data_IF_720734269857
#
_entry.id   IF_720734269857
#
_cell.length_a   1.000
_cell.length_b   1.000
_cell.length_c   1.000
_cell.angle_alpha   90.00
_cell.angle_beta   90.00
_cell.angle_gamma   90.00
#
_symmetry.space_group_name_H-M   'P 1'
#
loop_
_entity.id
_entity.type
_entity.pdbx_description
1 polymer ?
#
# COMPACT_ATOMS: atom_id res chain seq x y z
N UNK A 1 4.50 25.22 3.72
CA UNK A 1 4.12 24.80 2.83
C UNK A 1 5.16 24.60 1.79
N UNK A 2 6.08 25.25 0.98
CA UNK A 2 6.76 25.02 0.49
C UNK A 2 8.17 23.47 0.55
N UNK A 3 8.43 24.09 2.15
CA UNK A 3 9.53 22.76 2.62
C UNK A 3 8.43 21.32 2.62
N UNK A 4 7.15 20.99 2.69
CA UNK A 4 6.43 19.77 2.69
C UNK A 4 6.63 19.48 1.33
N UNK A 5 6.24 20.15 0.48
CA UNK A 5 5.97 20.09 -0.93
C UNK A 5 7.42 19.41 -1.76
N UNK A 6 8.53 20.13 -1.01
CA UNK A 6 10.11 20.01 -1.44
C UNK A 6 10.37 18.55 -0.62
N UNK A 7 10.04 18.13 0.12
CA UNK A 7 10.35 16.79 0.91
C UNK A 7 9.37 15.74 -0.09
N UNK A 8 8.35 16.29 -0.35
CA UNK A 8 6.95 15.45 -1.01
C UNK A 8 7.66 14.91 -2.51
N UNK A 9 8.66 15.84 -2.98
CA UNK A 9 9.33 15.44 -4.50
C UNK A 9 10.34 14.68 -4.41
N UNK A 10 11.16 14.23 -3.42
CA UNK A 10 12.34 13.59 -3.06
C UNK A 10 11.63 11.99 -3.19
N UNK A 11 10.43 11.62 -2.75
CA UNK A 11 9.37 10.55 -3.25
C UNK A 11 8.30 10.21 -4.26
N UNK A 12 8.88 11.55 -4.99
CA UNK A 12 8.06 11.24 -5.94
C UNK A 12 6.11 11.77 -6.01
N UNK A 13 6.04 12.51 -4.82
CA UNK A 13 4.61 13.24 -4.83
C UNK A 13 5.31 14.66 -4.93
N UNK A 14 3.94 15.25 -5.37
CA UNK A 14 4.27 16.78 -6.20
C UNK A 14 3.48 17.88 -4.66
N UNK A 15 2.78 16.75 -3.90
CA UNK A 15 2.34 17.45 -2.95
C UNK A 15 2.06 16.58 -1.28
N UNK A 16 3.01 17.57 -0.47
CA UNK A 16 3.20 17.83 0.87
C UNK A 16 2.19 17.15 1.89
N UNK A 17 1.11 17.75 1.60
CA UNK A 17 -0.33 16.86 2.14
C UNK A 17 -0.86 15.45 1.74
N UNK A 18 -0.39 15.67 0.13
CA UNK A 18 -0.85 13.45 0.18
C UNK A 18 0.17 13.09 0.89
N UNK A 19 1.34 13.22 0.90
CA UNK A 19 2.56 12.27 1.87
C UNK A 19 2.51 12.91 3.15
N UNK A 20 2.07 13.65 3.81
CA UNK A 20 1.27 13.47 5.08
C UNK A 20 0.12 12.75 5.17
N UNK A 21 -0.69 12.60 4.72
CA UNK A 21 -1.80 11.88 4.87
C UNK A 21 -1.06 10.39 4.70
N UNK A 22 -0.15 10.00 3.73
CA UNK A 22 0.24 9.09 3.50
C UNK A 22 1.14 8.51 4.59
N UNK A 23 1.69 9.06 5.22
CA UNK A 23 2.76 8.72 6.61
C UNK A 23 1.90 8.76 7.85
N UNK A 24 0.35 9.30 7.90
CA UNK A 24 0.04 9.14 8.53
C UNK A 24 -1.14 8.01 8.85
N UNK A 25 -1.52 7.06 7.40
CA UNK A 25 -2.18 6.33 7.33
C UNK A 25 -0.87 4.75 7.81
N UNK A 26 0.24 5.37 7.41
CA UNK A 26 1.47 4.15 7.69
C UNK A 26 1.80 3.93 9.03
N UNK A 27 1.13 5.42 9.51
CA UNK A 27 1.65 5.38 11.67
C UNK A 27 0.28 4.70 12.05
N UNK A 28 -0.84 4.57 11.60
CA UNK A 28 -1.89 3.81 11.80
C UNK A 28 -1.51 2.18 11.72
N UNK A 29 -1.25 2.05 10.37
CA UNK A 29 -0.86 0.48 10.61
C UNK A 29 0.61 -0.18 11.41
N UNK A 30 1.13 0.71 11.61
CA UNK A 30 3.08 0.77 12.16
C UNK A 30 2.22 0.08 13.59
N UNK A 31 1.33 0.92 14.01
CA UNK A 31 1.02 0.89 15.87
C UNK A 31 -0.46 0.05 15.67
N UNK A 32 -1.09 -0.87 14.52
CA UNK A 32 -1.90 -2.15 14.47
C UNK A 32 -0.79 -3.13 14.70
N UNK A 33 0.67 -3.08 14.03
CA UNK A 33 1.67 -4.14 13.79
C UNK A 33 1.99 -4.19 15.48
N UNK A 34 2.36 -3.07 15.67
CA UNK A 34 2.65 -2.94 17.38
C UNK A 34 2.32 -3.03 18.28
N UNK A 35 0.92 -3.21 18.23
CA UNK A 35 -0.52 -3.82 19.47
C UNK A 35 -0.79 -5.67 18.61
N UNK A 36 0.19 -6.19 18.28
CA UNK A 36 -0.30 -7.41 17.56
C UNK A 36 -1.17 -7.93 16.93
N UNK A 37 -1.94 -6.94 16.91
CA UNK A 37 -3.43 -6.82 16.27
C UNK A 37 -3.32 -7.55 14.68
N UNK A 38 -4.35 -8.15 14.28
CA UNK A 38 -4.63 -8.71 13.28
C UNK A 38 -4.93 -8.08 12.16
N UNK A 39 -4.27 -7.35 11.11
CA UNK A 39 -3.88 -7.03 9.65
C UNK A 39 -5.12 -7.38 8.56
N UNK A 40 -4.79 -8.59 8.52
CA UNK A 40 -5.43 -9.47 7.34
C UNK A 40 -7.22 -8.94 7.74
N UNK A 41 -8.40 -8.75 6.85
CA UNK A 41 -9.39 -8.27 7.16
C UNK A 41 -9.84 -7.13 7.93
N UNK A 42 -8.73 -6.19 7.91
CA UNK A 42 -9.03 -5.16 9.38
C UNK A 42 -9.13 -3.71 8.31
N UNK A 43 -10.40 -3.02 8.99
CA UNK A 43 -10.45 -1.78 7.92
C UNK A 43 -9.52 -0.97 8.12
N UNK A 44 -8.97 0.08 7.11
CA UNK A 44 -7.67 1.42 7.63
C UNK A 44 -9.13 2.26 7.46
N UNK A 45 -8.73 2.87 9.25
CA UNK A 45 -9.86 4.01 9.56
C UNK A 45 -8.80 5.24 8.72
N UNK A 46 -8.14 5.28 8.78
CA UNK A 46 -6.94 6.82 8.48
C UNK A 46 -6.58 6.16 6.94
N UNK A 47 -7.32 6.67 5.73
CA UNK A 47 -7.03 6.51 4.08
C UNK A 47 -6.65 7.26 3.93
N UNK A 48 -4.91 6.62 3.22
CA UNK A 48 -4.16 7.74 2.66
C UNK A 48 -5.25 8.83 1.26
N UNK A 49 -5.27 9.93 1.08
CA UNK A 49 -5.09 10.73 0.21
C UNK A 49 -4.92 10.21 -0.91
N UNK A 50 -5.72 10.26 -1.88
CA UNK A 50 -5.37 10.20 -3.83
C UNK A 50 -4.21 11.16 -4.15
N UNK A 51 -3.70 10.90 -4.48
CA UNK A 51 -2.69 12.11 -5.57
C UNK A 51 -3.10 12.21 -6.86
N UNK A 52 -2.73 13.25 -6.97
CA UNK A 52 -3.27 13.72 -8.44
C UNK A 52 -2.71 12.95 -9.98
N UNK A 53 -3.58 12.79 -10.61
CA UNK A 53 -3.60 11.64 -11.74
C UNK A 53 -2.35 11.69 -12.50
N UNK A 54 -1.38 10.69 -12.57
CA UNK A 54 -0.26 10.65 -13.48
C UNK A 54 0.89 10.91 -12.34
N UNK A 55 1.14 11.10 -11.40
CA UNK A 55 1.73 11.17 -10.23
C UNK A 55 2.26 9.92 -9.88
N UNK A 56 1.43 8.88 -9.22
CA UNK A 56 1.78 7.62 -9.32
C UNK A 56 1.07 7.00 -10.32
N UNK A 57 1.02 6.58 -11.13
CA UNK A 57 0.22 5.82 -12.30
C UNK A 57 -0.03 4.64 -11.47
N UNK A 58 0.39 3.85 -10.86
CA UNK A 58 0.44 1.96 -10.18
C UNK A 58 -1.06 2.62 -9.35
N UNK A 59 -1.06 3.69 -8.70
CA UNK A 59 -1.98 3.67 -7.74
C UNK A 59 -3.43 4.75 -8.06
N UNK A 60 -3.11 4.96 -9.59
CA UNK A 60 -4.53 6.24 -10.29
C UNK A 60 -5.90 4.85 -10.04
N UNK A 61 -5.64 3.05 -10.30
CA UNK A 61 -7.01 2.88 -9.99
C UNK A 61 -7.41 2.53 -8.65
N UNK A 62 -6.51 2.49 -7.65
CA UNK A 62 -7.19 2.24 -6.61
C UNK A 62 -8.04 2.99 -5.62
N UNK A 63 -8.49 4.81 -6.24
CA UNK A 63 -9.49 5.40 -6.18
C UNK A 63 -10.03 5.37 -7.39
N UNK A 64 -10.50 4.64 -7.85
CA UNK A 64 -11.82 3.91 -8.89
C UNK A 64 -12.86 3.67 -8.44
N UNK A 65 -14.11 3.95 -9.06
CA UNK A 65 -15.55 3.54 -8.38
C UNK A 65 -15.30 2.05 -8.39
N UNK A 66 -15.51 1.58 -7.29
CA UNK A 66 -15.80 -0.08 -7.20
C UNK A 66 -14.49 -0.33 -6.40
N UNK A 67 -13.30 -0.15 -6.35
CA UNK A 67 -12.30 -0.21 -5.78
C UNK A 67 -12.48 0.43 -4.01
N UNK A 68 -13.49 1.01 -3.58
CA UNK A 68 -13.44 1.59 -2.11
C UNK A 68 -12.77 0.25 -1.20
N UNK A 69 -13.33 -1.03 -1.23
CA UNK A 69 -12.62 -2.18 -0.84
C UNK A 69 -10.97 -2.29 -1.01
N UNK A 70 -10.34 -1.65 -1.71
CA UNK A 70 -8.68 -1.53 -1.49
C UNK A 70 -8.29 -0.38 -1.17
N UNK A 71 -8.84 0.72 -0.78
CA UNK A 71 -8.73 1.88 0.29
C UNK A 71 -9.33 1.62 1.41
N UNK A 72 -10.19 0.83 2.26
CA UNK A 72 -10.18 0.33 3.18
C UNK A 72 -9.52 -1.08 3.78
N UNK A 73 -8.43 -1.46 3.17
CA UNK A 73 -7.42 -2.52 3.39
C UNK A 73 -6.52 -2.19 3.38
N UNK A 74 -5.54 -2.94 4.34
CA UNK A 74 -3.73 -2.89 4.73
C UNK A 74 -2.95 -2.63 3.03
N UNK A 75 -3.65 -3.36 2.06
CA UNK A 75 -2.60 -3.77 1.09
C UNK A 75 -2.02 -2.50 0.22
N UNK A 76 -2.95 -1.39 0.15
CA UNK A 76 -2.76 -0.32 -0.40
C UNK A 76 -1.50 0.87 0.39
N UNK A 77 -1.71 0.39 1.68
CA UNK A 77 -0.52 0.93 2.32
C UNK A 77 0.64 0.57 2.39
N UNK A 78 0.67 -1.17 2.23
CA UNK A 78 1.67 -1.56 1.60
C UNK A 78 2.55 -1.40 0.79
N UNK A 79 1.54 -0.83 -0.03
CA UNK A 79 2.35 -0.61 -1.63
C UNK A 79 2.99 1.17 -1.42
N UNK A 80 1.99 1.57 -0.49
CA UNK A 80 2.45 2.90 -0.46
C UNK A 80 4.05 2.99 0.31
N UNK A 81 4.28 1.92 1.38
CA UNK A 81 5.30 2.20 2.15
C UNK A 81 6.42 1.71 1.30
N UNK A 82 6.24 0.38 0.58
CA UNK A 82 6.89 0.18 -0.65
C UNK A 82 7.63 1.04 -2.09
N UNK A 83 6.61 1.66 -2.10
CA UNK A 83 7.09 3.40 -3.20
C UNK A 83 7.91 3.69 -2.09
N UNK A 84 7.65 4.36 -0.87
CA UNK A 84 8.27 5.46 0.05
C UNK A 84 9.82 4.59 0.40
N UNK A 85 9.44 3.41 0.47
CA UNK A 85 10.93 2.82 0.54
C UNK A 85 11.74 2.19 -0.64
N UNK A 86 11.28 2.31 -1.89
CA UNK A 86 12.02 2.42 -3.03
C UNK A 86 12.76 3.76 -2.69
N UNK A 87 12.17 4.76 -3.00
CA UNK A 87 13.35 6.16 -3.04
C UNK A 87 14.44 6.02 -1.82
N UNK A 88 14.35 5.76 -0.53
CA UNK A 88 14.96 5.89 0.46
C UNK A 88 15.94 4.90 0.55
N UNK A 89 15.90 3.60 0.03
CA UNK A 89 16.69 1.98 -0.20
C UNK A 89 16.19 1.21 -1.34
N UNK A 90 16.87 1.77 -2.58
CA UNK A 90 16.61 0.90 -3.88
C UNK A 90 16.91 -0.29 -3.41
N UNK A 91 17.80 -0.66 -2.85
CA UNK A 91 17.95 -1.99 -2.82
C UNK A 91 17.65 -2.61 -1.82
N UNK A 92 16.95 -2.48 -0.99
CA UNK A 92 16.18 -3.33 0.01
C UNK A 92 15.38 -4.51 -0.28
N UNK A 93 15.56 -5.27 -0.12
CA UNK A 93 14.99 -6.76 -0.02
C UNK A 93 13.36 -6.66 0.77
N UNK A 94 13.11 -5.79 1.44
CA UNK A 94 11.94 -5.69 2.10
C UNK A 94 10.66 -6.20 1.26
N UNK A 95 10.19 -5.62 0.26
CA UNK A 95 8.94 -6.52 -0.73
C UNK A 95 9.07 -7.37 -0.74
N UNK A 96 9.99 -8.07 -1.22
CA UNK A 96 10.47 -9.42 -1.61
C UNK A 96 10.20 -10.64 -0.32
N UNK A 97 10.77 -10.10 0.89
CA UNK A 97 10.30 -10.92 1.75
C UNK A 97 9.20 -10.56 2.22
N UNK A 98 8.31 -9.37 2.35
CA UNK A 98 6.90 -9.44 2.30
C UNK A 98 5.99 -10.42 1.77
N UNK A 99 6.45 -10.15 -0.04
CA UNK A 99 5.48 -11.26 -0.62
C UNK A 99 5.78 -12.59 -0.62
N UNK A 100 6.93 -12.99 -0.08
CA UNK A 100 7.24 -14.40 0.08
C UNK A 100 6.36 -14.53 1.52
N UNK A 101 6.29 -13.69 2.82
CA UNK A 101 5.21 -14.20 3.82
C UNK A 101 4.06 -14.41 3.64
N UNK A 102 3.61 -13.07 2.49
CA UNK A 102 2.36 -13.23 2.09
C UNK A 102 1.64 -14.46 1.23
N UNK A 103 3.33 -15.17 0.55
CA UNK A 103 2.59 -16.26 -0.17
C UNK A 103 2.45 -17.61 0.95
N UNK A 104 2.85 -17.31 2.00
CA UNK A 104 2.78 -18.61 3.03
C UNK A 104 1.48 -18.08 3.80
N UNK A 105 0.96 -17.25 3.26
CA UNK A 105 -0.36 -16.89 3.72
C UNK A 105 -1.85 -18.25 3.42
N UNK A 106 -2.38 -18.80 4.79
CA UNK A 106 -3.42 -19.87 4.34
C UNK A 106 -4.38 -19.42 3.51
N UNK A 107 -4.62 -19.86 2.59
CA UNK A 107 -5.61 -20.14 0.69
C UNK A 107 -6.42 -20.98 1.56
N UNK A 108 -7.74 -20.29 2.19
CA UNK A 108 -9.02 -21.20 3.04
C UNK A 108 -10.43 -20.03 2.27
N UNK A 109 -10.60 -20.37 1.16
CA UNK A 109 -11.67 -19.50 0.56
C UNK A 109 -13.21 -19.93 0.95
N UNK A 110 -13.55 -21.16 1.75
CA UNK A 110 -14.29 -20.99 2.45
C UNK A 110 -14.82 -20.01 3.76
N UNK A 111 -13.62 -19.80 3.95
CA UNK A 111 -13.92 -18.95 5.52
C UNK A 111 -13.41 -17.30 4.71
N UNK A 112 -13.14 -17.36 4.03
CA UNK A 112 -12.71 -16.11 3.49
C UNK A 112 -11.58 -15.41 4.06
N UNK A 113 -10.65 -16.25 4.02
CA UNK A 113 -9.01 -16.39 4.52
C UNK A 113 -8.76 -16.83 2.77
N UNK A 114 -8.08 -15.25 2.37
CA UNK A 114 -7.13 -15.30 1.46
C UNK A 114 -6.80 -13.84 0.82
N UNK A 115 -6.45 -13.76 -0.25
CA UNK A 115 -5.96 -12.61 -0.66
C UNK A 115 -7.34 -11.30 -0.81
N UNK A 116 -8.38 -11.76 -1.15
CA UNK A 116 -9.43 -11.04 -1.15
C UNK A 116 -9.31 -9.99 0.30
N UNK A 117 -9.03 -10.88 1.52
CA UNK A 117 -9.05 -10.00 2.72
C UNK A 117 -8.20 -9.42 3.07
N UNK A 118 -7.26 -9.15 2.39
CA UNK A 118 -5.87 -7.85 2.42
C UNK A 118 -6.57 -6.68 1.46
N UNK A 119 -7.94 -6.47 1.06
CA UNK A 119 -8.48 -5.87 0.06
C UNK A 119 -7.91 -5.95 -1.71
N UNK A 120 -8.08 -7.04 -2.30
CA UNK A 120 -7.25 -7.28 -3.24
C UNK A 120 -8.26 -7.76 -3.92
N UNK A 121 -8.83 -7.08 -5.26
CA UNK A 121 -9.39 -7.38 -6.56
C UNK A 121 -8.37 -7.94 -7.39
N UNK A 122 -8.79 -9.12 -8.33
CA UNK A 122 -8.26 -9.65 -9.46
C UNK A 122 -7.42 -8.72 -10.29
N UNK A 123 -7.86 -7.74 -10.25
CA UNK A 123 -7.38 -6.33 -11.15
C UNK A 123 -6.16 -5.89 -10.51
N UNK A 124 -5.95 -5.79 -9.32
CA UNK A 124 -4.20 -5.93 -8.65
C UNK A 124 -3.16 -6.58 -8.57
N UNK A 125 -3.36 -7.53 -9.40
CA UNK A 125 -2.23 -8.09 -9.78
C UNK A 125 -1.58 -7.64 -10.92
N UNK A 126 -2.46 -7.06 -11.76
CA UNK A 126 -1.55 -6.37 -12.57
C UNK A 126 -0.68 -4.89 -12.37
N UNK A 127 -0.89 -4.81 -11.06
CA UNK A 127 0.12 -3.48 -10.00
C UNK A 127 1.28 -3.84 -10.44
N UNK A 128 2.54 -3.30 -11.14
CA UNK A 128 3.61 -3.19 -11.52
C UNK A 128 4.51 -3.22 -10.19
N UNK A 129 3.96 -2.95 -8.78
CA UNK A 129 4.42 -3.18 -7.45
C UNK A 129 4.34 -4.84 -7.17
N UNK A 130 3.72 -5.75 -7.52
CA UNK A 130 4.19 -7.12 -8.01
C UNK A 130 5.28 -6.94 -8.70
N UNK A 131 6.47 -7.82 -8.03
CA UNK A 131 7.44 -8.78 -8.73
C UNK A 131 6.63 -9.71 -9.79
N UNK A 132 6.43 -9.29 -10.94
CA UNK A 132 6.28 -10.16 -11.85
C UNK A 132 7.69 -10.96 -11.77
N UNK A 133 7.21 -12.52 -11.11
CA UNK A 133 8.79 -13.49 -10.91
C UNK A 133 9.37 -13.42 -11.95
N UNK A 134 10.66 -13.19 -11.78
CA UNK A 134 11.93 -12.91 -13.14
C UNK A 134 12.20 -14.61 -13.36
N UNK A 135 11.46 -14.86 -14.26
CA UNK A 135 11.99 -16.12 -15.01
C UNK A 135 13.19 -16.08 -15.55
#
# INVERSE_FOLDING_TARGET
MVDQDTIADKYGIQNGRTLASWLRSLNYLRNVCAHHSRLWNRNVVDQPQKPPKGVVPDFDNAWTRGNEHVLARPFLLLCICQKLLSSINPTSSWWQRLSELLAEFPENEPLGIGWGAFGVSDEWRGWECFPKNRQ
#
